data_IF_735687852926
#
_entry.id   IF_735687852926
#
_cell.length_a   1.000
_cell.length_b   1.000
_cell.length_c   1.000
_cell.angle_alpha   90.00
_cell.angle_beta   90.00
_cell.angle_gamma   90.00
#
_symmetry.space_group_name_H-M   'P 1'
#
loop_
_entity.id
_entity.type
_entity.pdbx_description
1 polymer ?
#
# COMPACT_ATOMS: atom_id res chain seq x y z
N UNK A 1 -14.33 6.84 8.10
CA UNK A 1 -13.88 6.69 9.60
C UNK A 1 -14.76 7.57 10.47
N UNK A 2 -15.54 7.46 11.54
CA UNK A 2 -15.82 8.48 12.35
C UNK A 2 -15.19 8.46 13.60
N UNK A 3 -14.49 9.60 13.79
CA UNK A 3 -13.43 9.53 14.89
C UNK A 3 -14.44 9.99 16.14
N UNK A 4 -14.46 9.61 16.88
CA UNK A 4 -15.32 10.09 18.59
C UNK A 4 -13.97 10.77 18.57
N UNK A 5 -15.23 12.13 19.85
CA UNK A 5 -14.30 12.72 20.89
C UNK A 5 -13.68 12.06 21.75
N UNK A 6 -12.50 12.20 22.26
CA UNK A 6 -11.85 11.65 23.13
C UNK A 6 -12.61 11.72 24.89
N UNK A 7 -12.30 10.87 25.32
CA UNK A 7 -13.09 10.93 26.79
C UNK A 7 -11.78 11.03 27.97
N UNK A 8 -12.06 11.61 28.69
CA UNK A 8 -11.06 11.84 29.75
C UNK A 8 -11.79 11.06 30.71
N UNK A 9 -11.11 9.92 31.57
CA UNK A 9 -11.75 9.46 32.74
C UNK A 9 -10.62 9.32 33.67
N UNK A 10 -10.50 9.27 34.94
CA UNK A 10 -9.76 9.13 36.52
C UNK A 10 -8.19 9.05 35.78
N UNK A 11 -7.84 10.47 35.19
CA UNK A 11 -6.77 10.89 34.94
C UNK A 11 -5.96 10.97 33.46
N UNK A 12 -6.82 9.93 32.90
CA UNK A 12 -6.60 9.40 31.99
C UNK A 12 -7.32 10.02 30.27
N UNK A 13 -6.92 10.28 28.98
CA UNK A 13 -7.64 9.98 27.78
C UNK A 13 -7.96 8.63 27.29
N UNK A 14 -9.05 8.45 26.44
CA UNK A 14 -9.51 7.37 25.87
C UNK A 14 -10.22 7.88 24.19
N UNK A 15 -10.39 6.90 23.54
CA UNK A 15 -10.49 7.08 22.56
C UNK A 15 -11.59 5.62 22.31
N UNK A 16 -12.68 6.27 21.10
CA UNK A 16 -13.06 4.88 20.94
C UNK A 16 -13.27 4.31 19.23
N UNK A 17 -12.55 3.37 19.23
CA UNK A 17 -12.06 2.96 17.66
C UNK A 17 -12.64 1.42 17.60
N UNK A 18 -13.96 1.17 17.26
CA UNK A 18 -14.86 0.28 16.42
C UNK A 18 -15.58 -0.04 17.81
N UNK A 19 -15.53 0.42 18.47
CA UNK A 19 -16.70 0.07 19.67
C UNK A 19 -15.69 -0.27 20.96
N UNK A 20 -14.72 -0.33 21.06
CA UNK A 20 -13.21 -0.43 21.90
C UNK A 20 -12.54 1.12 22.55
N UNK A 21 -12.84 1.09 23.91
CA UNK A 21 -12.61 2.30 24.36
C UNK A 21 -10.81 2.37 24.95
N UNK A 22 -9.58 2.72 24.07
CA UNK A 22 -8.41 2.48 23.86
C UNK A 22 -7.66 3.76 25.17
N UNK A 23 -6.66 3.32 25.62
CA UNK A 23 -6.08 4.80 26.18
C UNK A 23 -5.24 5.35 25.59
N UNK A 24 -5.27 6.71 25.52
CA UNK A 24 -4.55 7.75 24.49
C UNK A 24 -3.95 8.58 25.03
N UNK A 25 -2.75 8.62 24.90
CA UNK A 25 -1.91 10.07 25.62
C UNK A 25 -2.75 11.58 25.05
N UNK A 26 -1.94 12.53 25.75
CA UNK A 26 -2.72 13.67 26.43
C UNK A 26 -2.70 14.64 24.92
N UNK A 27 -1.54 14.55 24.28
CA UNK A 27 -0.91 14.86 23.04
C UNK A 27 -2.30 14.23 21.98
N UNK A 28 -2.37 12.89 21.70
CA UNK A 28 -3.02 12.07 20.84
C UNK A 28 -4.33 12.92 20.98
N UNK A 29 -5.56 12.82 22.62
CA UNK A 29 -6.21 13.49 22.68
C UNK A 29 -6.69 15.39 22.07
N UNK A 30 -5.20 15.87 22.37
CA UNK A 30 -5.92 17.49 21.97
C UNK A 30 -5.64 17.43 20.57
N UNK A 31 -4.75 16.36 19.73
CA UNK A 31 -4.58 16.64 18.51
C UNK A 31 -6.35 15.97 17.77
N UNK A 32 -6.90 14.86 18.34
CA UNK A 32 -8.11 14.58 18.02
C UNK A 32 -8.96 15.71 18.29
N UNK A 33 -8.87 16.17 19.72
CA UNK A 33 -10.21 17.38 19.81
C UNK A 33 -10.13 18.51 18.88
N UNK A 34 -8.40 19.18 18.23
CA UNK A 34 -8.66 19.92 17.15
C UNK A 34 -8.82 19.64 16.12
N UNK A 35 -9.15 18.53 15.42
CA UNK A 35 -9.89 17.69 14.00
C UNK A 35 -11.30 17.83 14.68
N UNK A 36 -11.83 17.50 15.45
CA UNK A 36 -13.20 17.78 16.00
C UNK A 36 -13.43 19.04 15.93
N UNK A 37 -12.61 20.34 16.74
CA UNK A 37 -13.54 21.34 16.31
C UNK A 37 -12.84 22.33 14.96
N UNK A 38 -12.27 21.60 14.14
CA UNK A 38 -12.08 22.07 12.99
C UNK A 38 -12.64 21.72 11.53
N UNK A 39 -13.18 20.36 11.82
CA UNK A 39 -14.24 19.86 10.63
C UNK A 39 -15.74 19.71 11.30
N UNK A 40 -16.42 21.07 11.98
CA UNK A 40 -17.49 21.77 12.26
C UNK A 40 -17.48 23.14 11.66
N UNK A 41 -18.59 23.02 10.77
CA UNK A 41 -18.33 24.24 10.12
C UNK A 41 -18.89 25.38 11.21
N UNK A 42 -18.02 25.74 11.88
CA UNK A 42 -18.38 27.30 12.39
C UNK A 42 -18.13 28.75 12.44
N UNK A 43 -18.84 30.07 12.33
CA UNK A 43 -18.53 31.30 12.39
C UNK A 43 -17.69 31.92 13.08
N UNK A 44 -15.95 32.11 12.96
CA UNK A 44 -15.08 32.53 13.32
C UNK A 44 -15.41 34.08 13.14
N UNK A 45 -14.89 35.14 14.31
CA UNK A 45 -15.31 36.16 14.66
C UNK A 45 -13.90 36.62 14.20
N UNK A 46 -13.57 37.86 13.33
CA UNK A 46 -12.49 38.33 13.18
C UNK A 46 -12.72 39.74 14.03
N UNK A 47 -11.28 39.26 14.46
CA UNK A 47 -11.02 40.55 15.81
C UNK A 47 -9.78 41.35 15.33
N UNK A 48 -10.00 43.01 15.80
CA UNK A 48 -8.65 43.41 15.04
C UNK A 48 -8.12 43.78 16.54
N UNK A 49 -6.38 44.33 16.49
CA UNK A 49 -5.46 44.40 17.57
C UNK A 49 -5.90 44.86 18.90
N UNK A 50 -7.14 45.78 19.08
CA UNK A 50 -8.18 46.00 20.04
C UNK A 50 -8.70 45.03 20.98
N UNK A 51 -9.17 44.10 20.29
CA UNK A 51 -10.02 42.63 20.56
C UNK A 51 -11.62 42.93 20.06
N UNK A 52 -11.53 44.04 19.43
CA UNK A 52 -13.20 44.28 18.68
C UNK A 52 -13.32 43.40 17.48
N UNK A 53 -14.44 42.45 17.72
CA UNK A 53 -15.32 42.12 16.03
C UNK A 53 -15.56 42.76 15.20
N UNK A 54 -15.07 42.64 14.34
CA UNK A 54 -14.68 43.48 12.81
C UNK A 54 -15.57 42.50 12.01
N UNK A 55 -15.39 41.75 11.71
CA UNK A 55 -16.34 40.60 11.00
C UNK A 55 -16.54 39.26 11.37
N UNK A 56 -17.61 38.66 11.13
CA UNK A 56 -17.61 36.63 10.62
C UNK A 56 -17.45 36.00 9.67
N UNK A 57 -16.61 35.91 9.47
CA UNK A 57 -16.30 34.41 8.32
C UNK A 57 -16.58 32.99 9.00
N UNK A 58 -17.01 32.35 7.57
CA UNK A 58 -17.25 30.44 8.01
C UNK A 58 -15.49 29.78 8.39
N UNK A 59 -15.65 29.44 9.46
CA UNK A 59 -14.26 28.59 9.11
C UNK A 59 -14.21 27.61 7.65
N UNK A 60 -12.64 27.33 7.00
CA UNK A 60 -13.04 26.64 5.75
C UNK A 60 -12.54 25.71 6.47
N UNK A 61 -13.30 24.10 6.21
CA UNK A 61 -12.89 22.83 6.57
C UNK A 61 -12.29 22.37 5.64
N UNK A 62 -10.73 21.78 5.87
CA UNK A 62 -10.54 21.36 4.93
C UNK A 62 -11.14 19.83 4.55
N UNK A 63 -11.20 19.50 2.77
CA UNK A 63 -11.80 18.57 2.56
C UNK A 63 -13.39 18.78 2.39
N UNK A 64 -13.89 19.64 2.78
CA UNK A 64 -15.50 20.08 2.39
C UNK A 64 -15.45 20.49 0.79
N UNK A 65 -16.17 19.38 0.26
CA UNK A 65 -16.25 19.97 -1.20
C UNK A 65 -17.09 20.76 -1.41
N UNK A 66 -17.13 21.96 -1.00
CA UNK A 66 -18.33 23.07 -0.92
C UNK A 66 -16.69 24.40 -0.54
N UNK A 67 -15.80 24.39 -1.21
CA UNK A 67 -14.72 25.82 -1.55
C UNK A 67 -16.28 26.60 -1.77
N UNK A 68 -15.72 28.04 -1.38
CA UNK A 68 -16.77 28.86 -1.66
C UNK A 68 -16.29 29.75 -3.13
N UNK A 69 -15.32 29.25 -3.58
CA UNK A 69 -14.76 29.85 -5.07
C UNK A 69 -14.45 28.51 -5.93
N UNK A 70 -15.07 27.48 -6.22
CA UNK A 70 -14.82 26.74 -7.29
C UNK A 70 -14.10 26.09 -7.42
N UNK A 71 -12.84 26.31 -6.69
CA UNK A 71 -11.55 25.48 -7.14
C UNK A 71 -11.52 24.47 -5.80
N UNK A 72 -12.26 23.37 -6.41
CA UNK A 72 -12.47 22.41 -5.44
C UNK A 72 -11.53 21.07 -5.75
N UNK A 73 -10.25 20.60 -5.52
CA UNK A 73 -9.47 19.39 -5.89
C UNK A 73 -10.28 18.48 -6.31
N UNK A 74 -10.13 18.11 -8.04
CA UNK A 74 -10.22 17.25 -8.85
C UNK A 74 -9.58 16.23 -9.13
N UNK A 75 -10.19 15.18 -9.53
CA UNK A 75 -9.91 13.73 -9.27
C UNK A 75 -8.48 13.58 -10.08
N UNK A 76 -7.97 14.57 -11.13
CA UNK A 76 -6.88 14.84 -11.81
C UNK A 76 -5.64 15.32 -11.05
N UNK A 77 -6.09 15.85 -9.69
CA UNK A 77 -4.46 16.18 -8.19
C UNK A 77 -4.50 15.22 -7.57
N UNK A 78 -5.26 13.99 -7.83
CA UNK A 78 -5.20 12.49 -6.72
C UNK A 78 -5.14 11.56 -8.02
N UNK A 79 -3.92 11.88 -9.07
CA UNK A 79 -3.88 10.37 -9.78
C UNK A 79 -3.99 8.99 -9.03
N UNK A 80 -4.43 7.84 -9.56
CA UNK A 80 -4.53 6.48 -8.88
C UNK A 80 -3.14 6.01 -9.38
N UNK A 81 -2.54 5.99 -8.92
CA UNK A 81 -0.91 5.77 -9.21
C UNK A 81 -0.63 3.92 -9.39
N UNK A 82 -2.29 3.34 -8.91
CA UNK A 82 -2.01 1.90 -8.50
C UNK A 82 -2.52 1.33 -9.94
N UNK A 83 -3.33 2.40 -10.67
CA UNK A 83 -3.95 1.88 -12.30
C UNK A 83 -3.44 1.76 -13.53
N UNK A 84 -1.92 1.49 -13.51
CA UNK A 84 -1.45 1.44 -14.54
C UNK A 84 -1.82 0.39 -15.26
N UNK A 85 -2.93 0.80 -16.91
CA UNK A 85 -3.44 -0.51 -17.60
C UNK A 85 -1.98 -0.63 -18.80
N UNK A 86 -1.78 0.03 -19.33
CA UNK A 86 -0.19 -0.39 -19.88
C UNK A 86 0.32 -1.13 -18.96
N UNK A 87 1.41 -0.93 -18.12
CA UNK A 87 1.95 -2.02 -17.26
C UNK A 87 1.19 -2.83 -16.68
N UNK A 88 0.03 -3.32 -16.68
CA UNK A 88 -0.58 -4.82 -16.53
C UNK A 88 -0.49 -5.61 -17.86
N UNK A 89 -0.61 -4.61 -18.94
CA UNK A 89 -0.88 -5.48 -19.90
C UNK A 89 1.03 -5.72 -20.55
N UNK A 90 1.85 -5.41 -20.36
CA UNK A 90 2.83 -5.43 -20.08
C UNK A 90 3.71 -6.50 -19.60
N UNK A 91 3.34 -6.84 -18.09
CA UNK A 91 3.54 -7.64 -17.17
C UNK A 91 3.08 -8.79 -17.98
N UNK A 92 1.81 -9.17 -18.41
CA UNK A 92 1.01 -10.14 -18.76
C UNK A 92 1.70 -10.41 -19.87
N UNK A 93 2.45 -9.72 -20.50
CA UNK A 93 2.91 -10.31 -22.22
C UNK A 93 3.78 -10.80 -21.36
N UNK A 94 5.61 -10.65 -20.44
CA UNK A 94 6.66 -11.09 -19.98
C UNK A 94 6.10 -12.29 -19.30
N UNK A 95 5.21 -12.48 -18.87
CA UNK A 95 4.31 -13.44 -17.61
C UNK A 95 4.29 -14.92 -18.88
N UNK A 96 3.56 -14.26 -20.03
CA UNK A 96 3.31 -15.60 -21.20
C UNK A 96 4.51 -16.43 -21.80
N UNK A 97 5.01 -14.83 -21.95
CA UNK A 97 6.23 -15.66 -22.59
C UNK A 97 7.40 -16.33 -21.70
N UNK A 98 7.36 -16.35 -20.33
CA UNK A 98 8.38 -17.11 -19.31
C UNK A 98 7.30 -18.51 -19.24
N UNK A 99 6.31 -18.06 -18.98
CA UNK A 99 5.89 -19.49 -19.50
C UNK A 99 5.68 -20.52 -20.53
N UNK A 100 5.94 -19.87 -21.78
CA UNK A 100 6.21 -20.95 -23.06
C UNK A 100 7.69 -21.37 -22.63
N UNK A 101 8.63 -20.58 -22.16
CA UNK A 101 9.85 -20.99 -21.94
C UNK A 101 10.24 -22.09 -20.95
N UNK A 102 9.16 -21.80 -19.68
CA UNK A 102 9.35 -23.00 -18.69
C UNK A 102 8.35 -24.26 -19.28
N UNK A 103 7.65 -24.21 -20.04
CA UNK A 103 6.86 -25.51 -20.83
C UNK A 103 7.99 -26.20 -21.94
N UNK A 104 9.40 -25.63 -22.28
CA UNK A 104 10.30 -26.21 -23.09
C UNK A 104 10.95 -27.03 -22.53
N UNK A 105 10.87 -26.84 -21.16
CA UNK A 105 11.74 -27.15 -19.84
C UNK A 105 11.05 -28.90 -19.12
N UNK A 106 12.28 -29.74 -19.01
CA UNK A 106 11.81 -31.33 -19.30
C UNK A 106 11.33 -31.11 -17.56
N UNK A 107 10.26 -32.12 -17.08
CA UNK A 107 9.99 -32.77 -16.11
C UNK A 107 10.58 -32.51 -15.20
N UNK A 108 11.59 -32.37 -14.45
CA UNK A 108 12.40 -32.28 -13.59
C UNK A 108 12.74 -31.04 -13.47
N UNK A 109 13.54 -30.54 -14.58
CA UNK A 109 13.66 -29.18 -14.64
C UNK A 109 12.61 -28.06 -14.25
N UNK A 110 11.56 -28.23 -14.67
CA UNK A 110 10.29 -27.65 -14.35
C UNK A 110 9.79 -27.78 -12.63
N UNK A 111 10.31 -28.94 -12.21
CA UNK A 111 9.71 -29.15 -10.89
C UNK A 111 10.54 -28.16 -9.64
N UNK A 112 12.33 -28.03 -10.42
CA UNK A 112 12.67 -27.36 -9.64
C UNK A 112 12.00 -25.62 -9.71
N UNK A 113 11.67 -25.27 -10.96
CA UNK A 113 11.66 -24.23 -11.41
C UNK A 113 10.19 -23.49 -10.43
N UNK A 114 9.11 -24.71 -10.41
CA UNK A 114 8.20 -24.04 -10.05
C UNK A 114 8.07 -24.22 -7.95
N UNK A 115 9.20 -25.47 -7.92
CA UNK A 115 9.69 -25.41 -6.32
C UNK A 115 10.11 -24.33 -5.76
N UNK A 116 10.84 -23.49 -6.51
CA UNK A 116 11.97 -22.44 -6.01
C UNK A 116 10.90 -21.36 -6.04
N UNK A 117 10.46 -21.11 -6.88
CA UNK A 117 9.87 -19.41 -7.47
C UNK A 117 8.32 -19.62 -7.28
N UNK A 118 7.70 -20.50 -7.28
CA UNK A 118 6.23 -20.81 -7.18
C UNK A 118 5.13 -20.85 -6.05
N UNK A 119 6.31 -22.15 -5.67
CA UNK A 119 5.69 -22.37 -4.00
C UNK A 119 7.16 -21.86 -2.97
N UNK A 120 7.78 -21.07 -3.03
CA UNK A 120 8.98 -20.52 -2.10
C UNK A 120 9.22 -21.46 -1.44
N UNK A 121 9.65 -22.53 -1.73
CA UNK A 121 10.88 -24.05 -1.65
C UNK A 121 12.34 -23.17 -1.21
N UNK A 122 12.71 -23.23 0.02
CA UNK A 122 14.35 -23.31 -0.20
C UNK A 122 15.08 -24.22 -0.66
N UNK A 123 16.36 -24.01 -1.09
CA UNK A 123 16.98 -24.99 -2.08
C UNK A 123 17.56 -26.06 -1.17
N UNK A 124 17.95 -25.87 0.07
CA UNK A 124 17.71 -26.88 1.11
C UNK A 124 16.65 -28.29 1.19
N UNK A 125 15.56 -27.25 0.92
CA UNK A 125 14.40 -27.88 1.62
C UNK A 125 13.74 -28.74 -0.35
N UNK A 126 14.32 -28.17 -1.00
CA UNK A 126 14.20 -29.05 -2.35
C UNK A 126 15.34 -30.35 -2.66
N UNK A 127 16.56 -29.57 -2.50
CA UNK A 127 17.49 -30.51 -2.37
C UNK A 127 16.95 -32.16 -1.56
N UNK A 128 16.71 -31.98 0.08
CA UNK A 128 15.96 -32.91 0.97
C UNK A 128 15.11 -33.92 0.22
N UNK A 129 14.49 -32.81 -0.32
CA UNK A 129 12.95 -33.79 -1.44
C UNK A 129 13.64 -34.39 -2.45
N UNK A 130 14.48 -34.20 -3.19
CA UNK A 130 15.32 -34.99 -4.45
C UNK A 130 16.02 -35.72 -3.80
N UNK A 131 16.66 -36.09 -2.88
CA UNK A 131 17.78 -36.86 -2.03
C UNK A 131 18.97 -36.52 -3.13
N UNK A 132 19.50 -35.20 -3.05
CA UNK A 132 20.19 -34.68 -3.48
C UNK A 132 21.44 -33.53 -2.69
N UNK A 133 22.37 -33.48 -2.82
CA UNK A 133 22.99 -32.29 -2.07
C UNK A 133 22.72 -30.98 -1.97
N UNK A 134 22.77 -29.51 -1.63
CA UNK A 134 22.60 -28.42 -1.92
C UNK A 134 23.60 -27.66 -2.68
N UNK A 135 24.44 -28.53 -2.75
CA UNK A 135 25.27 -28.12 -3.92
C UNK A 135 24.71 -28.48 -5.33
N UNK A 136 24.65 -29.57 -5.68
CA UNK A 136 24.43 -30.36 -6.76
C UNK A 136 23.18 -29.63 -7.37
N UNK A 137 22.05 -29.34 -6.43
CA UNK A 137 21.11 -28.87 -6.53
C UNK A 137 21.01 -27.02 -7.28
N UNK A 138 21.83 -26.32 -6.22
CA UNK A 138 22.39 -24.65 -6.75
C UNK A 138 22.68 -25.22 -8.20
N UNK A 139 23.91 -25.52 -8.34
CA UNK A 139 24.23 -26.26 -9.61
C UNK A 139 23.52 -26.60 -10.76
N UNK A 140 22.31 -27.45 -10.55
CA UNK A 140 21.41 -27.79 -11.63
C UNK A 140 20.44 -26.13 -11.63
N UNK A 141 19.66 -25.97 -10.68
CA UNK A 141 19.53 -24.33 -11.26
C UNK A 141 19.89 -23.62 -11.61
N UNK A 142 21.19 -22.98 -11.58
CA UNK A 142 22.19 -21.93 -12.45
C UNK A 142 21.96 -22.63 -13.55
N UNK A 143 21.91 -23.98 -13.93
CA UNK A 143 22.53 -24.45 -15.14
C UNK A 143 21.19 -24.00 -15.78
N UNK A 144 19.69 -24.52 -15.16
CA UNK A 144 18.45 -24.18 -15.75
C UNK A 144 17.87 -22.84 -16.05
N UNK A 145 18.67 -21.84 -15.45
CA UNK A 145 18.06 -20.36 -15.34
C UNK A 145 18.83 -20.18 -16.43
N UNK A 146 20.20 -20.84 -16.99
CA UNK A 146 20.90 -19.97 -18.27
C UNK A 146 20.04 -20.78 -19.36
N UNK A 147 19.86 -22.11 -19.42
CA UNK A 147 19.19 -22.58 -20.42
C UNK A 147 18.00 -21.82 -20.82
N UNK A 148 16.88 -21.29 -19.85
CA UNK A 148 15.94 -20.64 -19.90
C UNK A 148 16.14 -19.19 -20.66
N UNK A 149 17.60 -18.74 -20.06
CA UNK A 149 17.83 -17.30 -20.82
C UNK A 149 18.18 -17.40 -22.07
N UNK A 150 18.47 -18.57 -22.60
CA UNK A 150 18.94 -18.99 -23.91
C UNK A 150 17.78 -19.25 -24.89
N UNK A 151 17.53 -19.72 -24.16
CA UNK A 151 15.52 -19.74 -25.29
C UNK A 151 14.71 -19.15 -25.03
N UNK A 152 14.80 -17.78 -23.92
CA UNK A 152 13.93 -16.38 -23.95
C UNK A 152 14.54 -15.69 -25.47
N UNK A 153 16.13 -15.50 -25.08
CA UNK A 153 16.79 -14.78 -26.11
C UNK A 153 16.64 -15.55 -27.67
N UNK A 154 16.20 -16.59 -27.45
CA UNK A 154 16.10 -17.14 -29.18
C UNK A 154 14.67 -16.96 -29.79
N UNK A 155 13.97 -17.45 -28.72
CA UNK A 155 12.41 -17.15 -29.31
C UNK A 155 11.73 -16.01 -29.38
N UNK A 156 12.47 -14.67 -28.50
CA UNK A 156 11.94 -13.56 -28.37
C UNK A 156 12.48 -12.08 -29.42
N UNK A 157 13.61 -12.15 -29.17
CA UNK A 157 14.76 -11.25 -30.03
C UNK A 157 15.68 -12.32 -31.28
#
# INVERSE_FOLDING_TARGET
MYIEHPYFYEGKYYANIDGEMIEITKEVAYAMNNFYRSSKAKKVEIKNELGEVVDKMLREVPYSGQSIDGEGFMIEDFPDLNCDVEHSVLTKMEQQDIHKVIDQLNTEERMIIYSIFFENKTQTQMAEIMGISRQVLAYKLKTILNKMREMYMKEFF
#
